data_IF_223802251201
#
_entry.id   IF_223802251201
#
_cell.length_a   1.000
_cell.length_b   1.000
_cell.length_c   1.000
_cell.angle_alpha   90.00
_cell.angle_beta   90.00
_cell.angle_gamma   90.00
#
_symmetry.space_group_name_H-M   'P 1'
#
loop_
_entity.id
_entity.type
_entity.pdbx_description
1 polymer ?
#
# COMPACT_ATOMS: atom_id res chain seq x y z
N UNK A 1 50.47 35.76 40.85
CA UNK A 1 49.93 34.02 40.45
C UNK A 1 48.41 34.47 39.84
N UNK A 2 48.28 33.47 38.85
CA UNK A 2 47.17 33.61 37.90
C UNK A 2 46.52 35.15 37.28
N UNK A 3 46.17 35.20 35.90
CA UNK A 3 46.54 34.66 34.28
C UNK A 3 46.06 35.68 33.74
N UNK A 4 46.48 36.04 32.50
CA UNK A 4 46.37 36.65 31.76
C UNK A 4 44.86 37.06 30.93
N UNK A 5 44.37 38.06 31.30
CA UNK A 5 43.11 38.88 30.70
C UNK A 5 43.48 38.76 28.99
N UNK A 6 42.70 37.75 28.43
CA UNK A 6 42.94 38.20 26.97
C UNK A 6 41.86 39.12 26.37
N UNK A 7 42.80 39.41 25.48
CA UNK A 7 42.66 40.67 24.41
C UNK A 7 41.52 40.26 23.25
N UNK A 8 40.41 41.19 22.66
CA UNK A 8 39.92 40.94 21.61
C UNK A 8 38.12 40.29 21.53
N UNK A 9 37.73 41.65 21.35
CA UNK A 9 36.28 41.37 20.84
C UNK A 9 37.09 42.09 19.30
N UNK A 10 36.52 41.39 18.43
CA UNK A 10 35.81 41.92 17.16
C UNK A 10 34.30 40.51 16.83
N UNK A 11 33.14 41.29 17.07
CA UNK A 11 32.38 40.41 15.82
C UNK A 11 32.49 39.80 14.71
N UNK A 12 31.37 38.54 15.95
CA UNK A 12 31.34 37.45 14.63
C UNK A 12 29.76 37.76 14.35
N UNK A 13 29.43 37.71 12.73
CA UNK A 13 27.91 37.89 12.08
C UNK A 13 26.89 36.91 12.98
N UNK A 14 25.83 37.19 12.90
CA UNK A 14 24.63 36.39 13.07
C UNK A 14 24.77 35.65 11.52
N UNK A 15 25.05 34.76 11.27
CA UNK A 15 24.08 33.81 10.05
C UNK A 15 23.69 32.80 9.88
N UNK A 16 22.29 32.70 10.55
CA UNK A 16 21.63 31.89 10.55
C UNK A 16 21.72 30.93 9.24
N UNK A 17 21.76 29.62 9.11
CA UNK A 17 21.18 28.90 7.84
C UNK A 17 21.80 27.04 8.67
N UNK A 18 20.02 26.96 8.69
CA UNK A 18 19.89 25.76 8.95
C UNK A 18 19.93 25.22 7.51
N UNK A 19 20.61 24.46 7.05
CA UNK A 19 20.60 23.76 5.98
C UNK A 19 20.42 22.19 6.26
N UNK A 20 19.22 22.56 6.22
CA UNK A 20 18.27 20.75 6.06
C UNK A 20 18.15 21.14 4.35
N UNK A 21 19.06 20.16 4.37
CA UNK A 21 19.20 19.63 2.76
C UNK A 21 17.60 18.57 2.95
N UNK A 22 16.71 18.99 2.06
CA UNK A 22 15.35 18.27 1.85
C UNK A 22 15.80 17.30 1.43
N UNK A 23 15.70 15.88 2.05
CA UNK A 23 15.60 14.07 1.65
C UNK A 23 14.44 14.78 0.24
N UNK A 24 14.71 15.24 -0.56
CA UNK A 24 14.37 14.71 -2.13
C UNK A 24 14.12 13.36 -2.02
N UNK A 25 13.17 12.76 -1.02
CA UNK A 25 12.63 11.48 -1.91
C UNK A 25 12.09 11.61 -2.97
N UNK A 26 12.67 11.02 -3.90
CA UNK A 26 12.74 10.54 -5.27
C UNK A 26 11.13 9.42 -5.00
N UNK A 27 9.70 10.27 -5.51
CA UNK A 27 9.36 9.06 -6.07
C UNK A 27 9.28 8.48 -7.29
N UNK A 28 11.00 8.30 -7.24
CA UNK A 28 10.92 7.38 -8.61
C UNK A 28 9.43 6.74 -9.03
N UNK A 29 9.11 7.29 -10.34
CA UNK A 29 7.71 6.72 -10.61
C UNK A 29 8.07 5.15 -11.01
N UNK A 30 7.64 4.34 -9.88
CA UNK A 30 7.96 3.41 -9.48
C UNK A 30 7.22 2.50 -10.58
N UNK A 31 7.25 2.30 -11.64
CA UNK A 31 6.94 1.55 -12.61
C UNK A 31 6.33 0.25 -12.20
N UNK A 32 4.50 -0.26 -12.45
CA UNK A 32 4.02 -0.68 -11.52
C UNK A 32 4.68 -2.19 -12.11
N UNK A 33 4.67 -3.06 -11.25
CA UNK A 33 5.50 -4.25 -11.38
C UNK A 33 4.60 -5.25 -12.04
N UNK A 34 4.87 -5.80 -13.12
CA UNK A 34 3.75 -6.98 -13.90
C UNK A 34 3.91 -7.45 -12.80
N UNK A 35 2.38 -8.48 -12.92
CA UNK A 35 2.16 -9.47 -11.83
C UNK A 35 0.68 -10.36 -13.07
N UNK A 36 1.50 -11.68 -12.61
CA UNK A 36 0.82 -12.49 -14.24
C UNK A 36 -0.01 -13.15 -13.54
N UNK A 37 -1.38 -13.77 -13.78
CA UNK A 37 -2.28 -14.79 -13.61
C UNK A 37 -1.52 -15.90 -12.72
N UNK A 38 -2.36 -15.78 -11.33
CA UNK A 38 -1.96 -17.12 -10.36
C UNK A 38 -0.41 -16.40 -9.84
N UNK A 39 -0.11 -15.46 -10.01
CA UNK A 39 1.48 -14.92 -8.97
C UNK A 39 0.92 -14.85 -7.72
N UNK A 40 2.09 -14.47 -7.22
CA UNK A 40 1.50 -14.49 -5.03
C UNK A 40 1.83 -12.76 -5.40
N UNK A 41 0.45 -11.94 -4.90
CA UNK A 41 0.06 -10.75 -4.95
C UNK A 41 0.35 -10.87 -3.09
N UNK A 42 1.16 -10.43 -2.64
CA UNK A 42 1.80 -9.59 -1.05
C UNK A 42 1.48 -8.79 -0.74
N UNK A 43 1.08 -8.49 0.33
CA UNK A 43 0.63 -7.05 1.02
C UNK A 43 0.19 -6.89 2.52
N UNK A 44 -0.37 -5.81 2.51
CA UNK A 44 -1.45 -5.69 4.13
C UNK A 44 -2.88 -5.90 3.96
N UNK A 45 -3.43 -6.43 4.58
CA UNK A 45 -4.58 -6.78 4.41
C UNK A 45 -5.47 -6.12 5.64
N UNK A 46 -6.56 -5.26 5.21
CA UNK A 46 -7.50 -4.66 5.72
C UNK A 46 -9.11 -5.52 5.76
N UNK A 47 -9.96 -5.08 6.46
CA UNK A 47 -11.19 -5.12 6.22
C UNK A 47 -11.90 -4.38 6.91
N UNK A 48 -12.91 -4.10 5.81
CA UNK A 48 -13.65 -2.39 5.98
C UNK A 48 -15.33 -3.03 6.05
N UNK A 49 -16.03 -2.56 7.26
CA UNK A 49 -17.30 -2.34 7.19
C UNK A 49 -18.44 -1.47 6.42
N UNK A 50 -18.52 -2.35 5.17
CA UNK A 50 -19.59 -0.66 4.73
C UNK A 50 -21.15 -1.29 4.77
N UNK A 51 -22.14 -0.53 4.47
CA UNK A 51 -23.54 -0.71 4.51
C UNK A 51 -24.01 -0.42 6.30
N UNK A 52 -25.45 -0.23 6.07
CA UNK A 52 -26.65 0.18 7.35
C UNK A 52 -25.83 -0.83 8.33
N UNK A 53 -26.36 -0.51 9.42
CA UNK A 53 -25.75 -1.19 10.84
C UNK A 53 -26.87 -2.30 10.90
N UNK A 54 -27.51 -2.60 10.40
CA UNK A 54 -28.26 -3.95 10.74
C UNK A 54 -27.69 -4.91 8.81
N UNK A 55 -27.36 -4.68 8.23
CA UNK A 55 -26.72 -4.90 6.92
C UNK A 55 -25.43 -4.73 6.50
N UNK A 56 -24.38 -4.66 7.79
CA UNK A 56 -22.89 -4.24 7.54
C UNK A 56 -21.96 -6.02 6.39
N UNK A 57 -21.71 -5.50 5.49
CA UNK A 57 -20.73 -6.39 4.51
C UNK A 57 -19.42 -5.98 5.07
N UNK A 58 -18.77 -6.91 5.12
CA UNK A 58 -16.99 -6.77 5.28
C UNK A 58 -16.62 -7.41 4.16
N UNK A 59 -15.80 -6.05 3.78
CA UNK A 59 -15.09 -6.24 2.38
C UNK A 59 -13.57 -6.53 2.95
N UNK A 60 -13.04 -7.03 1.73
CA UNK A 60 -11.50 -7.39 2.12
C UNK A 60 -11.04 -6.64 1.23
N UNK A 61 -9.55 -5.93 1.67
CA UNK A 61 -8.70 -5.11 0.57
C UNK A 61 -7.52 -5.60 1.14
N UNK A 62 -6.94 -5.82 0.29
CA UNK A 62 -5.07 -6.17 0.30
C UNK A 62 -4.21 -5.08 -0.78
N UNK A 63 -3.50 -4.47 0.27
CA UNK A 63 -2.93 -2.89 0.13
C UNK A 63 -1.19 -3.63 -0.53
N UNK A 64 -0.71 -3.66 -1.29
CA UNK A 64 0.31 -3.97 -2.13
C UNK A 64 0.91 -2.84 -3.02
N UNK A 65 2.46 -2.78 -3.13
CA UNK A 65 3.24 -2.08 -3.94
C UNK A 65 2.27 -2.00 -5.23
N UNK A 66 2.29 -1.25 -6.29
CA UNK A 66 1.51 -0.73 -7.27
C UNK A 66 2.07 -2.16 -8.14
N UNK A 67 0.85 -2.88 -8.99
CA UNK A 67 1.05 -3.96 -9.65
C UNK A 67 0.23 -3.38 -11.15
N UNK A 68 0.98 -4.36 -12.52
CA UNK A 68 1.05 -3.99 -13.61
C UNK A 68 -0.33 -5.37 -13.85
N UNK A 69 -1.25 -5.49 -14.22
CA UNK A 69 -2.09 -6.32 -14.05
C UNK A 69 -1.80 -6.68 -15.93
N UNK A 70 -2.02 -8.41 -16.05
CA UNK A 70 -2.32 -8.66 -17.14
C UNK A 70 -3.37 -8.20 -17.96
N UNK A 71 -3.14 -7.83 -19.02
CA UNK A 71 -3.67 -7.22 -20.36
C UNK A 71 -3.65 -5.90 -20.66
N UNK A 72 -4.31 -5.00 -21.94
CA UNK A 72 -4.30 -3.58 -22.15
C UNK A 72 -4.44 -2.70 -21.23
N UNK A 73 -5.26 -2.60 -20.37
CA UNK A 73 -5.44 -1.92 -19.17
C UNK A 73 -5.22 -2.45 -18.00
N UNK A 74 -4.04 -2.81 -18.02
CA UNK A 74 -3.09 -3.54 -17.10
C UNK A 74 -2.87 -2.54 -15.55
N UNK A 75 -3.31 -1.19 -15.74
CA UNK A 75 -2.51 -0.42 -15.22
C UNK A 75 -4.18 0.11 -14.25
N UNK A 76 -5.61 -0.59 -15.06
CA UNK A 76 -6.99 0.18 -14.39
C UNK A 76 -7.06 1.86 -14.64
N UNK A 77 -6.64 1.85 -15.75
CA UNK A 77 -6.45 3.52 -15.75
C UNK A 77 -5.95 4.38 -14.93
N UNK A 78 -4.88 4.28 -13.82
CA UNK A 78 -4.39 4.43 -13.04
C UNK A 78 -3.05 5.17 -13.63
N UNK A 79 -2.26 6.00 -13.10
CA UNK A 79 -0.80 6.16 -13.73
C UNK A 79 -0.01 5.12 -13.00
N UNK A 80 0.26 4.77 -11.91
CA UNK A 80 1.05 3.93 -11.11
C UNK A 80 1.08 2.20 -11.06
N UNK A 81 -0.41 2.03 -11.52
CA UNK A 81 -0.81 0.82 -11.27
C UNK A 81 -1.57 0.80 -10.46
N UNK A 82 -2.99 -0.28 -9.86
CA UNK A 82 -3.50 -0.42 -8.54
C UNK A 82 -2.80 -1.14 -7.42
N UNK A 83 -3.04 0.02 -6.26
CA UNK A 83 -1.98 -0.43 -4.88
C UNK A 83 -2.92 -1.26 -4.01
N UNK A 84 -4.37 -1.20 -4.54
CA UNK A 84 -5.38 -1.59 -3.72
C UNK A 84 -6.54 -2.68 -4.44
N UNK A 85 -6.42 -4.06 -3.85
CA UNK A 85 -6.86 -5.22 -4.28
C UNK A 85 -8.14 -5.65 -3.33
N UNK A 86 -9.23 -5.63 -4.05
CA UNK A 86 -10.56 -5.78 -2.93
C UNK A 86 -10.50 -8.01 -3.67
N UNK A 87 -10.54 -8.16 -2.17
CA UNK A 87 -10.49 -9.53 -2.13
C UNK A 87 -12.05 -10.34 -1.95
N UNK A 88 -12.59 -10.96 -3.11
CA UNK A 88 -13.89 -11.21 -3.28
C UNK A 88 -13.95 -12.46 -2.25
N UNK A 89 -14.49 -12.58 -1.30
CA UNK A 89 -15.05 -13.78 -0.54
C UNK A 89 -16.11 -14.42 -1.45
N UNK A 90 -16.33 -15.66 -2.08
CA UNK A 90 -17.69 -16.68 -2.42
C UNK A 90 -18.21 -17.10 -1.23
N UNK A 91 -17.12 -17.52 -0.22
CA UNK A 91 -17.79 -18.59 0.83
C UNK A 91 -17.37 -18.23 2.23
N UNK A 92 -18.42 -18.29 3.29
CA UNK A 92 -17.76 -18.25 4.48
C UNK A 92 -16.59 -18.53 4.90
N UNK A 93 -16.12 -20.23 4.23
CA UNK A 93 -14.94 -20.47 4.67
C UNK A 93 -13.47 -19.98 3.93
N UNK A 94 -14.06 -19.00 2.66
CA UNK A 94 -12.62 -18.17 2.53
C UNK A 94 -13.01 -16.64 3.28
N UNK A 95 -14.12 -16.41 3.68
CA UNK A 95 -14.16 -15.08 4.83
C UNK A 95 -13.58 -15.58 6.06
N UNK A 96 -13.64 -16.48 6.52
CA UNK A 96 -12.60 -16.97 8.00
C UNK A 96 -11.37 -17.04 7.60
N UNK A 97 -10.66 -17.53 6.43
CA UNK A 97 -9.63 -17.84 5.89
C UNK A 97 -8.61 -16.41 6.20
N UNK A 98 -9.40 -15.59 5.68
CA UNK A 98 -8.80 -13.87 6.15
C UNK A 98 -8.56 -13.20 7.11
N UNK A 99 -10.09 -13.73 7.96
CA UNK A 99 -9.88 -12.87 8.98
C UNK A 99 -8.77 -12.94 10.05
N UNK A 100 -7.89 -14.12 10.19
CA UNK A 100 -6.71 -14.38 11.24
C UNK A 100 -5.90 -13.06 10.64
N UNK A 101 -5.52 -12.76 9.29
CA UNK A 101 -4.42 -11.56 8.59
C UNK A 101 -4.95 -10.32 8.84
N UNK A 102 -6.35 -10.17 9.60
CA UNK A 102 -6.47 -8.44 9.23
C UNK A 102 -5.87 -7.52 10.11
N UNK A 103 -5.08 -6.22 9.65
CA UNK A 103 -4.26 -5.53 9.95
C UNK A 103 -3.13 -6.27 9.87
N UNK A 104 -2.54 -7.44 9.14
CA UNK A 104 -1.06 -8.12 8.89
C UNK A 104 -0.77 -8.34 7.01
N UNK A 105 0.02 -8.91 7.10
CA UNK A 105 0.83 -9.19 6.00
C UNK A 105 0.57 -10.08 5.52
N UNK A 106 0.04 -10.30 4.11
CA UNK A 106 -0.53 -11.56 4.22
C UNK A 106 0.54 -11.82 2.31
N UNK A 107 0.22 -13.06 1.66
CA UNK A 107 0.76 -13.86 0.57
C UNK A 107 -0.52 -14.42 0.44
N UNK A 108 -0.91 -14.08 -1.08
CA UNK A 108 -2.32 -14.61 -1.63
C UNK A 108 -2.06 -14.84 -3.20
N UNK A 109 -2.20 -16.26 -3.68
CA UNK A 109 -1.63 -16.34 -4.86
C UNK A 109 -3.38 -16.07 -5.43
N UNK A 110 -3.25 -14.92 -6.38
CA UNK A 110 -4.26 -14.45 -7.54
C UNK A 110 -4.93 -15.36 -9.13
N UNK A 111 -4.98 -16.06 -8.45
CA UNK A 111 -5.73 -16.38 -9.89
C UNK A 111 -6.60 -16.25 -10.65
N UNK A 112 -7.90 -15.06 -10.43
CA UNK A 112 -7.95 -13.94 -11.31
C UNK A 112 -8.41 -12.85 -10.83
N UNK A 113 -7.67 -11.98 -11.43
CA UNK A 113 -8.06 -10.23 -11.58
C UNK A 113 -8.16 -9.46 -12.67
N UNK A 114 -9.26 -8.75 -12.26
CA UNK A 114 -9.50 -7.62 -12.96
C UNK A 114 -9.68 -6.16 -12.13
N UNK A 115 -9.63 -4.83 -13.15
CA UNK A 115 -9.67 -3.67 -12.77
C UNK A 115 -11.25 -3.81 -11.99
N UNK A 116 -11.38 -2.64 -10.59
CA UNK A 116 -13.06 -2.37 -10.65
C UNK A 116 -13.31 -1.43 -11.28
N UNK A 117 -14.74 -2.06 -11.69
CA UNK A 117 -15.32 -0.79 -12.52
C UNK A 117 -16.73 -0.52 -12.13
N UNK A 118 -17.49 -1.56 -11.08
CA UNK A 118 -19.02 -2.05 -10.34
C UNK A 118 -19.06 -0.73 -9.62
N UNK A 119 -19.86 -0.66 -9.46
CA UNK A 119 -20.42 0.57 -8.18
C UNK A 119 -20.82 -0.46 -6.69
N UNK A 120 -19.73 0.20 -5.90
CA UNK A 120 -19.30 -0.32 -4.63
C UNK A 120 -18.30 -1.18 -4.50
N UNK A 121 -17.19 -1.37 -5.31
CA UNK A 121 -15.93 -1.32 -5.54
C UNK A 121 -15.35 -0.38 -5.06
N UNK A 122 -14.66 -0.62 -3.77
CA UNK A 122 -13.73 0.46 -2.94
C UNK A 122 -12.13 0.36 -3.46
N UNK A 123 -11.36 -0.56 -4.38
CA UNK A 123 -10.21 -0.76 -4.18
C UNK A 123 -9.91 -0.33 -6.15
N UNK A 124 -8.71 -0.60 -6.16
CA UNK A 124 -8.63 0.06 -7.75
C UNK A 124 -8.69 -1.43 -8.68
N UNK A 125 -8.32 -2.32 -7.75
CA UNK A 125 -8.48 -4.07 -8.63
C UNK A 125 -9.09 -4.67 -7.52
N UNK A 126 -9.54 -5.74 -8.43
CA UNK A 126 -10.21 -7.33 -7.69
C UNK A 126 -9.71 -8.39 -7.97
N UNK A 127 -9.82 -9.25 -7.08
CA UNK A 127 -9.37 -10.45 -7.03
C UNK A 127 -10.23 -11.55 -6.52
N UNK A 128 -11.34 -12.46 -7.51
CA UNK A 128 -12.14 -12.58 -7.83
C UNK A 128 -12.08 -14.15 -7.39
N UNK A 129 -10.75 -14.86 -7.66
CA UNK A 129 -10.05 -16.13 -7.22
C UNK A 129 -8.96 -16.21 -6.89
N UNK A 130 -8.69 -16.48 -6.01
CA UNK A 130 -7.48 -16.46 -5.23
C UNK A 130 -7.41 -17.61 -3.82
N UNK A 131 -5.80 -17.82 -3.45
CA UNK A 131 -5.80 -19.09 -1.92
C UNK A 131 -4.55 -18.31 -1.20
N UNK A 132 -4.64 -18.29 -0.46
CA UNK A 132 -3.92 -18.48 0.30
C UNK A 132 -2.57 -19.11 0.97
N UNK A 133 -1.38 -18.55 0.30
CA UNK A 133 0.13 -19.42 0.12
C UNK A 133 1.14 -19.36 0.94
N UNK A 134 0.89 -18.41 2.24
CA UNK A 134 1.85 -18.18 3.23
C UNK A 134 1.20 -17.58 4.26
N UNK A 135 0.50 -17.96 5.26
CA UNK A 135 0.09 -17.73 5.90
C UNK A 135 0.99 -17.23 7.46
N UNK A 136 1.56 -15.99 7.59
CA UNK A 136 2.73 -15.32 8.70
C UNK A 136 1.75 -15.43 10.15
#
# INVERSE_FOLDING_TARGET
MILRLFANVPAMLAAGCLAVLMSSDAFAQQKAKPINTGEVLSGELTAMRSGPKKKRVITYQLTSEPRRLPGPTGLCNLETGPETFQIVTNSDAEAAALKPFIGKSIALKANEMACAQAAGQLSDAIVTKWNVVTRH
#
